data_IF_787506160022
#
_entry.id   IF_787506160022
#
_cell.length_a   1.000
_cell.length_b   1.000
_cell.length_c   1.000
_cell.angle_alpha   90.00
_cell.angle_beta   90.00
_cell.angle_gamma   90.00
#
_symmetry.space_group_name_H-M   'P 1'
#
loop_
_entity.id
_entity.type
_entity.pdbx_description
1 polymer ?
#
# COMPACT_ATOMS: atom_id res chain seq x y z
N UNK A 1 -15.23 3.98 -7.96
CA UNK A 1 -16.12 4.28 -6.96
C UNK A 1 -15.80 3.93 -5.66
N UNK A 2 -16.30 2.84 -5.30
CA UNK A 2 -15.73 2.15 -4.36
C UNK A 2 -14.39 2.54 -3.61
N UNK A 3 -13.42 2.39 -4.09
CA UNK A 3 -11.87 2.77 -3.50
C UNK A 3 -12.23 3.85 -3.26
N UNK A 4 -12.84 5.36 -4.46
CA UNK A 4 -12.61 6.20 -3.86
C UNK A 4 -13.35 7.02 -2.71
N UNK A 5 -14.91 6.06 -2.04
CA UNK A 5 -15.42 6.05 -1.09
C UNK A 5 -14.61 5.98 0.15
N UNK A 6 -14.28 4.92 0.43
CA UNK A 6 -12.76 3.84 1.50
C UNK A 6 -11.89 5.40 1.70
N UNK A 7 -11.49 5.39 0.56
CA UNK A 7 -10.61 6.83 0.72
C UNK A 7 -10.99 7.72 1.59
N UNK A 8 -12.07 7.85 1.02
CA UNK A 8 -12.88 9.78 2.25
C UNK A 8 -13.31 9.02 3.15
N UNK A 9 -13.89 7.42 3.69
CA UNK A 9 -14.38 7.50 4.93
C UNK A 9 -12.77 7.23 5.83
N UNK A 10 -11.87 6.64 5.02
CA UNK A 10 -10.47 6.37 5.70
C UNK A 10 -10.15 7.48 6.65
N UNK A 11 -9.64 8.25 5.26
CA UNK A 11 -9.99 10.29 5.78
C UNK A 11 -10.39 10.90 6.92
N UNK A 12 -11.34 11.07 6.33
CA UNK A 12 -12.44 11.65 7.63
C UNK A 12 -12.47 10.91 9.00
N UNK A 13 -12.39 9.71 9.04
CA UNK A 13 -12.01 8.70 9.87
C UNK A 13 -10.89 9.29 11.13
N UNK A 14 -10.07 9.22 9.99
CA UNK A 14 -8.21 10.06 11.21
C UNK A 14 -8.48 11.71 11.18
N UNK A 15 -9.42 12.28 11.01
CA UNK A 15 -9.89 13.58 11.40
C UNK A 15 -10.31 13.71 13.12
N UNK A 16 -11.39 12.35 13.49
CA UNK A 16 -12.32 12.10 14.45
C UNK A 16 -11.57 11.69 15.58
N UNK A 17 -12.28 11.77 16.65
CA UNK A 17 -11.45 11.30 18.19
C UNK A 17 -11.53 10.12 18.02
N UNK A 18 -12.25 9.13 17.70
CA UNK A 18 -11.61 8.07 17.53
C UNK A 18 -10.58 7.56 16.66
N UNK A 19 -10.53 8.23 15.20
CA UNK A 19 -8.92 8.39 14.68
C UNK A 19 -7.54 8.77 15.02
N UNK A 20 -7.84 9.96 16.54
CA UNK A 20 -7.02 10.34 17.26
C UNK A 20 -6.23 9.27 18.06
N UNK A 21 -7.53 8.51 18.91
CA UNK A 21 -7.30 7.17 19.76
C UNK A 21 -6.31 6.09 18.94
N UNK A 22 -6.90 5.97 17.84
CA UNK A 22 -5.73 4.54 17.41
C UNK A 22 -4.72 5.42 16.35
N UNK A 23 -4.62 6.23 16.33
CA UNK A 23 -2.84 7.06 16.34
C UNK A 23 -2.15 6.88 17.76
N UNK A 24 -2.73 7.40 18.51
CA UNK A 24 -2.35 7.31 20.18
C UNK A 24 -1.76 6.17 20.53
N UNK A 25 -2.97 4.75 20.14
CA UNK A 25 -2.27 3.49 20.51
C UNK A 25 -1.34 3.27 19.75
N UNK A 26 -0.98 3.45 18.43
CA UNK A 26 0.16 2.92 17.11
C UNK A 26 1.73 3.20 18.12
N UNK A 27 1.28 4.74 18.68
CA UNK A 27 2.85 5.18 18.99
C UNK A 27 3.04 4.96 19.84
N UNK A 28 2.30 4.65 21.23
CA UNK A 28 2.83 3.99 22.55
C UNK A 28 1.47 3.73 23.60
N UNK A 29 1.03 2.40 23.63
CA UNK A 29 0.34 1.62 24.10
C UNK A 29 0.26 2.28 25.56
N UNK A 30 1.57 2.06 26.21
CA UNK A 30 1.18 2.03 27.77
C UNK A 30 0.84 4.05 27.83
N UNK A 31 1.61 4.69 26.96
CA UNK A 31 0.98 6.08 27.45
C UNK A 31 -0.60 6.41 26.75
N UNK A 32 -0.94 5.48 25.67
CA UNK A 32 -2.40 6.03 25.98
C UNK A 32 -3.69 5.20 26.67
N UNK A 33 -2.86 3.96 27.68
CA UNK A 33 -3.19 3.79 28.78
C UNK A 33 -3.51 4.93 29.73
N UNK A 34 -2.00 5.42 30.22
CA UNK A 34 -2.32 6.98 30.95
C UNK A 34 -3.11 7.58 31.13
N UNK A 35 -3.50 7.99 29.73
CA UNK A 35 -4.68 9.36 29.40
C UNK A 35 -5.82 8.75 29.28
N UNK A 36 -6.18 7.38 29.69
CA UNK A 36 -7.91 7.03 29.58
C UNK A 36 -8.47 6.08 28.47
N UNK A 37 -7.62 5.97 27.92
CA UNK A 37 -7.52 5.56 26.20
C UNK A 37 -7.81 3.69 26.71
N UNK A 38 -8.66 3.13 26.26
CA UNK A 38 -9.09 1.72 26.47
C UNK A 38 -8.33 0.81 25.23
N UNK A 39 -7.24 0.72 25.21
CA UNK A 39 -6.49 -0.26 24.57
C UNK A 39 -7.12 -1.51 23.68
N UNK A 40 -8.34 -2.13 24.54
CA UNK A 40 -8.66 -3.57 24.06
C UNK A 40 -9.97 -2.80 22.99
N UNK A 41 -10.35 -1.75 23.33
CA UNK A 41 -11.90 -1.25 22.38
C UNK A 41 -11.20 -0.61 21.11
N UNK A 42 -9.92 -0.01 21.24
CA UNK A 42 -9.59 0.68 20.02
C UNK A 42 -8.89 -0.18 19.27
N UNK A 43 -7.83 -0.96 20.03
CA UNK A 43 -7.30 -2.35 19.17
C UNK A 43 -8.77 -3.18 18.32
N UNK A 44 -9.98 -3.07 18.85
CA UNK A 44 -10.85 -4.29 18.57
C UNK A 44 -11.29 -3.52 17.15
N UNK A 45 -11.76 -2.30 17.50
CA UNK A 45 -12.43 -1.17 16.80
C UNK A 45 -11.41 -1.18 15.57
N UNK A 46 -10.27 -1.25 15.60
CA UNK A 46 -9.05 -1.60 14.42
C UNK A 46 -9.37 -2.40 13.30
N UNK A 47 -9.37 -3.73 14.10
CA UNK A 47 -9.83 -5.10 13.18
C UNK A 47 -10.94 -5.07 13.20
N UNK A 48 -12.24 -4.48 13.49
CA UNK A 48 -13.41 -4.43 12.98
C UNK A 48 -12.98 -3.83 11.58
N UNK A 49 -12.76 -2.25 11.59
CA UNK A 49 -12.00 -1.56 10.19
C UNK A 49 -11.60 -2.15 9.34
N UNK A 50 -10.53 -2.59 9.81
CA UNK A 50 -9.89 -3.94 8.88
C UNK A 50 -10.51 -4.46 8.28
N UNK A 51 -11.14 -5.61 9.06
CA UNK A 51 -11.73 -6.65 8.26
C UNK A 51 -13.05 -5.98 7.43
N UNK A 52 -13.87 -5.14 7.47
CA UNK A 52 -14.72 -4.46 6.88
C UNK A 52 -14.01 -3.58 5.75
N UNK A 53 -13.35 -3.24 5.34
CA UNK A 53 -12.41 -3.14 3.87
C UNK A 53 -12.18 -4.43 3.36
N UNK A 54 -11.25 -5.07 4.14
CA UNK A 54 -11.12 -5.89 3.36
C UNK A 54 -11.96 -7.16 2.86
N UNK A 55 -13.15 -7.00 3.75
CA UNK A 55 -14.48 -7.69 2.92
C UNK A 55 -15.35 -7.16 1.96
N UNK A 56 -15.51 -5.74 1.97
CA UNK A 56 -16.03 -5.39 0.96
C UNK A 56 -14.75 -5.31 -0.77
N UNK A 57 -13.88 -5.72 -0.21
CA UNK A 57 -12.50 -5.78 -1.02
C UNK A 57 -13.26 -7.46 -1.95
N UNK A 58 -12.59 -8.08 -0.84
CA UNK A 58 -13.26 -9.75 -1.31
C UNK A 58 -14.43 -9.67 -2.39
N UNK A 59 -15.49 -8.96 -1.67
CA UNK A 59 -16.78 -8.85 -2.12
C UNK A 59 -16.54 -8.38 -4.03
N UNK A 60 -15.61 -7.26 -4.10
CA UNK A 60 -15.79 -6.71 -5.70
C UNK A 60 -14.99 -7.91 -6.02
N UNK A 61 -13.83 -8.40 -4.90
CA UNK A 61 -13.14 -9.39 -6.43
C UNK A 61 -13.75 -10.60 -6.38
N UNK A 62 -14.64 -11.02 -6.12
CA UNK A 62 -15.81 -12.48 -6.53
C UNK A 62 -16.57 -12.13 -7.11
N UNK A 63 -17.23 -11.24 -7.35
CA UNK A 63 -18.18 -10.01 -8.24
C UNK A 63 -17.40 -10.03 -9.56
N UNK A 64 -16.11 -9.72 -9.46
CA UNK A 64 -15.29 -9.82 -11.01
C UNK A 64 -15.06 -10.75 -11.59
N UNK A 65 -14.48 -11.41 -10.65
CA UNK A 65 -13.92 -13.10 -11.30
C UNK A 65 -14.74 -13.90 -11.46
N UNK A 66 -15.92 -13.86 -10.84
CA UNK A 66 -17.25 -14.94 -11.30
C UNK A 66 -17.03 -15.95 -10.75
N UNK A 67 -16.03 -16.32 -10.50
CA UNK A 67 -15.45 -17.82 -9.93
C UNK A 67 -14.07 -17.52 -8.82
N UNK A 68 -15.03 -18.53 -7.27
CA UNK A 68 -13.85 -18.01 -6.61
C UNK A 68 -13.36 -19.82 -6.00
N UNK A 69 -11.70 -19.79 -5.98
CA UNK A 69 -11.67 -20.89 -5.88
C UNK A 69 -9.95 -20.51 -5.00
N UNK A 70 -9.80 -21.65 -4.24
CA UNK A 70 -8.17 -21.30 -3.33
C UNK A 70 -7.17 -21.14 -3.76
N UNK A 71 -6.96 -21.50 -4.90
CA UNK A 71 -5.51 -21.09 -5.55
C UNK A 71 -5.86 -19.62 -5.70
N UNK A 72 -6.24 -18.58 -5.55
CA UNK A 72 -6.29 -17.22 -5.54
C UNK A 72 -5.88 -16.57 -4.23
N UNK A 73 -6.22 -17.75 -3.26
CA UNK A 73 -6.03 -17.16 -1.95
C UNK A 73 -4.65 -17.79 -1.37
N UNK A 74 -3.26 -17.73 -2.01
CA UNK A 74 -2.36 -17.95 -1.38
C UNK A 74 -1.16 -16.97 -0.48
N UNK A 75 -0.34 -17.82 0.05
CA UNK A 75 0.98 -16.63 0.84
C UNK A 75 1.65 -15.68 0.19
N UNK A 76 2.03 -16.02 -1.40
CA UNK A 76 2.13 -15.03 -2.20
C UNK A 76 1.31 -14.18 -2.50
N UNK A 77 0.07 -13.75 -2.46
CA UNK A 77 -0.62 -12.43 -2.70
C UNK A 77 -0.41 -11.67 -1.69
N UNK A 78 -0.63 -12.76 -0.79
CA UNK A 78 -0.61 -11.65 1.10
C UNK A 78 0.65 -10.96 1.24
N UNK A 79 1.90 -11.21 0.62
CA UNK A 79 2.87 -10.53 0.90
C UNK A 79 3.06 -9.88 -0.18
N UNK A 80 2.73 -9.89 -1.39
CA UNK A 80 2.62 -8.79 -2.29
C UNK A 80 1.54 -7.22 -1.44
N UNK A 81 0.18 -7.91 -1.31
CA UNK A 81 -0.57 -7.01 -0.55
C UNK A 81 0.81 -6.22 0.64
N UNK A 82 1.30 -6.69 1.10
CA UNK A 82 2.33 -6.25 2.03
C UNK A 82 3.54 -5.37 1.79
N UNK A 83 3.81 -5.96 0.89
CA UNK A 83 4.95 -5.44 -0.13
C UNK A 83 4.00 -3.91 -0.64
N UNK A 84 2.95 -3.94 -1.36
CA UNK A 84 1.92 -2.53 -1.80
C UNK A 84 2.58 -1.69 -0.62
N UNK A 85 1.88 -1.60 1.09
CA UNK A 85 1.69 -1.64 1.71
C UNK A 85 2.92 -0.62 2.33
N UNK A 86 4.04 -1.41 2.25
CA UNK A 86 5.49 -0.89 2.51
C UNK A 86 6.17 0.19 2.14
N UNK A 87 5.69 0.16 0.63
CA UNK A 87 6.76 0.81 -0.65
C UNK A 87 5.62 1.59 -0.57
N UNK A 88 4.19 1.60 -0.17
CA UNK A 88 3.74 3.24 -0.23
C UNK A 88 3.61 3.83 1.13
N UNK A 89 4.73 3.17 2.38
CA UNK A 89 4.32 4.08 3.31
C UNK A 89 3.47 3.13 4.33
N UNK A 90 4.24 2.96 5.22
CA UNK A 90 3.03 2.47 6.56
C UNK A 90 2.04 3.81 6.98
N UNK A 91 0.87 3.34 7.30
CA UNK A 91 0.14 4.88 8.23
C UNK A 91 -0.19 6.13 7.45
N UNK A 92 -0.26 5.55 5.64
CA UNK A 92 -0.51 7.10 5.22
C UNK A 92 -1.04 6.41 3.79
N UNK A 93 -2.71 6.96 3.82
CA UNK A 93 -3.45 6.29 2.81
C UNK A 93 -3.10 7.19 1.60
N UNK A 94 -2.54 7.84 1.30
CA UNK A 94 -1.77 8.59 -0.25
C UNK A 94 -0.54 7.29 -0.44
N UNK A 95 0.21 7.44 0.53
CA UNK A 95 1.12 6.31 0.32
C UNK A 95 0.46 5.15 -0.31
N UNK A 96 -0.10 4.50 0.77
CA UNK A 96 -0.65 3.52 0.25
C UNK A 96 -1.37 3.15 -1.62
N UNK A 97 -2.02 4.20 -1.49
CA UNK A 97 -2.54 4.32 -3.22
C UNK A 97 -1.02 4.32 -3.93
N UNK A 98 -0.44 5.39 -4.17
CA UNK A 98 0.95 5.44 -4.95
C UNK A 98 1.88 4.02 -4.91
N UNK A 99 1.63 2.84 -3.47
CA UNK A 99 2.76 2.07 -3.68
C UNK A 99 1.88 0.95 -3.97
N UNK A 100 0.53 0.51 -3.78
CA UNK A 100 -0.15 -0.31 -4.66
C UNK A 100 -0.36 0.32 -6.70
N UNK A 101 -0.19 1.54 -6.91
CA UNK A 101 0.14 1.51 -8.46
C UNK A 101 1.07 1.44 -8.61
N UNK A 102 2.43 2.08 -7.98
CA UNK A 102 3.42 1.75 -8.46
C UNK A 102 4.14 -0.04 -8.50
N UNK A 103 3.61 -1.12 -7.76
CA UNK A 103 3.89 -2.19 -7.92
C UNK A 103 3.06 -3.48 -8.56
N UNK A 104 2.11 -2.35 -8.75
CA UNK A 104 1.04 -2.94 -10.26
C UNK A 104 1.27 -2.42 -11.75
N UNK A 105 2.00 -1.27 -11.48
CA UNK A 105 2.88 -0.75 -13.22
C UNK A 105 3.85 -1.25 -13.51
N UNK A 106 5.11 -1.51 -12.20
CA UNK A 106 6.27 -1.84 -12.14
C UNK A 106 6.42 -3.44 -13.10
N UNK A 107 5.62 -4.10 -12.82
CA UNK A 107 5.19 -5.46 -13.56
C UNK A 107 5.00 -5.59 -15.11
N UNK A 108 4.13 -4.54 -15.40
CA UNK A 108 3.06 -4.79 -16.65
C UNK A 108 4.26 -3.52 -17.46
N UNK A 109 4.87 -2.72 -16.76
CA UNK A 109 5.76 -2.31 -17.65
C UNK A 109 7.08 -2.69 -18.26
N UNK A 110 7.58 -3.67 -17.14
CA UNK A 110 8.62 -4.79 -17.35
C UNK A 110 8.22 -5.83 -18.76
N UNK A 111 6.86 -5.78 -18.72
CA UNK A 111 6.16 -6.56 -19.67
C UNK A 111 5.97 -6.73 -20.93
N UNK A 112 5.61 -4.86 -21.26
CA UNK A 112 5.36 -4.78 -22.14
C UNK A 112 7.07 -4.21 -22.99
N UNK A 113 8.11 -3.70 -21.84
CA UNK A 113 9.44 -3.44 -22.56
C UNK A 113 9.84 -5.04 -22.85
N UNK A 114 9.58 -6.17 -22.41
CA UNK A 114 10.24 -7.60 -23.05
C UNK A 114 9.34 -7.80 -24.54
N UNK A 115 8.28 -7.66 -24.73
CA UNK A 115 7.06 -7.46 -25.52
C UNK A 115 8.32 -6.88 -26.78
N UNK A 116 8.28 -5.39 -26.86
CA UNK A 116 9.01 -4.87 -27.91
C UNK A 116 10.57 -5.27 -27.76
N UNK A 117 11.30 -5.54 -27.08
CA UNK A 117 12.12 -6.58 -27.12
C UNK A 117 12.30 -7.63 -28.09
N UNK A 118 11.32 -8.43 -27.57
CA UNK A 118 11.14 -9.90 -28.28
C UNK A 118 10.77 -9.87 -29.92
N UNK A 119 10.37 -8.75 -30.66
CA UNK A 119 10.03 -8.59 -32.24
C UNK A 119 12.03 -8.16 -32.06
N UNK A 120 12.96 -7.97 -31.81
CA UNK A 120 13.91 -7.70 -32.06
C UNK A 120 15.24 -8.85 -31.91
N UNK A 121 15.38 -9.66 -30.45
CA UNK A 121 16.05 -10.33 -29.90
C UNK A 121 14.84 -11.47 -28.94
N UNK A 122 14.74 -12.41 -29.97
CA UNK A 122 13.75 -13.48 -30.10
C UNK A 122 14.39 -14.46 -28.72
N UNK A 123 15.77 -14.99 -28.48
CA UNK A 123 16.26 -15.51 -27.26
C UNK A 123 16.16 -14.84 -26.06
N UNK A 124 16.50 -13.63 -25.64
CA UNK A 124 16.27 -12.41 -24.65
C UNK A 124 15.02 -12.77 -23.46
N UNK A 125 13.75 -13.41 -24.35
CA UNK A 125 12.75 -13.11 -23.58
C UNK A 125 12.91 -14.30 -22.53
N UNK A 126 13.01 -15.37 -22.60
CA UNK A 126 12.89 -15.95 -21.63
C UNK A 126 13.53 -16.12 -20.39
N UNK A 127 14.64 -15.48 -20.61
CA UNK A 127 15.42 -14.76 -19.47
C UNK A 127 14.67 -13.55 -18.65
N UNK A 128 13.76 -12.28 -19.08
CA UNK A 128 13.48 -11.43 -18.99
C UNK A 128 11.88 -11.64 -18.15
N UNK A 129 11.81 -12.82 -18.65
CA UNK A 129 10.32 -13.24 -17.90
C UNK A 129 10.67 -13.68 -16.19
N UNK A 130 12.09 -14.28 -15.80
CA UNK A 130 12.40 -14.53 -14.80
C UNK A 130 12.69 -13.52 -13.85
N UNK A 131 13.37 -12.66 -14.56
CA UNK A 131 14.21 -11.49 -14.30
C UNK A 131 12.76 -10.41 -13.44
N UNK A 132 11.30 -10.53 -13.95
CA UNK A 132 10.41 -9.84 -13.54
C UNK A 132 10.28 -10.37 -11.73
N UNK A 133 9.96 -11.24 -11.48
CA UNK A 133 10.00 -11.74 -9.63
C UNK A 133 11.35 -11.17 -8.74
N UNK A 134 12.71 -11.33 -9.92
CA UNK A 134 13.67 -10.35 -9.22
C UNK A 134 13.67 -9.05 -9.00
N UNK A 135 13.47 -8.33 -10.20
CA UNK A 135 13.31 -6.64 -9.88
C UNK A 135 12.10 -6.51 -9.06
N UNK A 136 11.10 -7.18 -8.78
CA UNK A 136 9.80 -6.83 -7.61
C UNK A 136 10.59 -7.25 -6.30
N UNK A 137 11.12 -8.34 -5.90
CA UNK A 137 11.92 -8.53 -4.95
C UNK A 137 13.02 -7.56 -4.76
N UNK A 138 13.68 -7.04 -5.44
CA UNK A 138 14.62 -5.71 -5.36
C UNK A 138 14.39 -4.82 -5.20
N UNK A 139 13.09 -4.06 -5.91
CA UNK A 139 12.63 -3.16 -5.80
C UNK A 139 12.27 -2.98 -3.89
N UNK A 140 11.25 -4.26 -3.77
CA UNK A 140 10.71 -4.10 -2.35
C UNK A 140 11.99 -4.24 -1.61
N UNK A 141 12.90 -5.09 -1.40
CA UNK A 141 14.51 -4.46 -0.41
C UNK A 141 14.93 -2.63 -0.72
N UNK A 142 15.04 -2.89 -1.85
CA UNK A 142 15.73 -1.73 -2.10
C UNK A 142 14.70 -0.44 -1.55
N UNK A 143 13.24 -0.34 -1.32
CA UNK A 143 12.28 0.54 -0.75
C UNK A 143 12.80 0.40 0.51
N UNK A 144 12.75 -1.06 1.37
CA UNK A 144 13.08 -1.15 2.07
C UNK A 144 14.08 -0.36 3.21
N UNK A 145 15.07 -0.43 1.98
CA UNK A 145 16.54 -0.01 2.54
C UNK A 145 16.87 1.55 2.67
N UNK A 146 16.11 2.27 1.37
CA UNK A 146 16.38 3.64 1.15
C UNK A 146 15.47 4.63 2.04
N UNK A 147 14.17 4.41 1.98
CA UNK A 147 12.68 5.07 2.41
C UNK A 147 11.95 4.40 3.28
N UNK A 148 12.21 4.13 4.84
CA UNK A 148 11.32 3.60 5.55
C UNK A 148 10.23 3.95 5.77
N UNK A 149 9.68 5.35 5.05
CA UNK A 149 8.72 6.43 5.47
C UNK A 149 7.69 6.02 4.13
N UNK A 150 8.48 5.37 2.74
CA UNK A 150 8.03 5.05 1.23
C UNK A 150 7.57 6.52 0.52
N UNK A 151 7.12 6.25 -0.50
CA UNK A 151 6.32 7.05 -1.47
C UNK A 151 5.78 8.16 -0.57
N UNK A 152 4.97 7.74 0.46
CA UNK A 152 4.43 8.83 0.88
C UNK A 152 5.85 9.95 1.09
N UNK A 153 6.81 9.43 1.47
CA UNK A 153 7.52 10.79 2.28
C UNK A 153 8.10 11.36 0.98
N UNK A 154 8.69 11.02 -0.30
CA UNK A 154 9.03 11.65 -1.69
C UNK A 154 7.56 12.66 -2.10
N UNK A 155 6.48 12.56 -1.51
CA UNK A 155 5.33 13.18 -1.93
C UNK A 155 4.79 14.26 -1.16
N UNK A 156 5.60 14.33 0.27
CA UNK A 156 5.54 15.11 1.19
C UNK A 156 6.40 16.39 1.26
N UNK A 157 7.86 15.87 0.60
CA UNK A 157 9.13 16.28 0.28
C UNK A 157 8.82 17.05 -1.08
N UNK A 158 8.33 16.29 -2.32
CA UNK A 158 7.72 17.34 -3.37
C UNK A 158 6.85 18.64 -2.84
N UNK A 159 5.57 18.37 -2.49
CA UNK A 159 4.67 18.82 -1.93
C UNK A 159 5.30 20.24 -0.69
N UNK A 160 6.08 19.90 -0.04
CA UNK A 160 6.39 20.81 0.69
C UNK A 160 7.80 21.61 -0.25
N UNK A 161 8.27 21.29 -1.07
CA UNK A 161 9.54 22.36 -1.82
C UNK A 161 8.84 23.10 -2.80
N UNK A 162 7.13 22.44 -3.68
CA UNK A 162 6.42 23.16 -3.76
C UNK A 162 5.52 24.45 -3.63
N UNK A 163 5.55 24.68 -1.60
CA UNK A 163 4.44 25.20 -1.02
C UNK A 163 5.49 26.03 -0.35
N UNK A 164 6.95 26.02 -0.27
CA UNK A 164 7.88 26.69 0.29
C UNK A 164 8.36 27.82 -1.04
N UNK A 165 8.17 27.70 -2.20
CA UNK A 165 8.65 27.98 -3.44
C UNK A 165 7.78 29.20 -3.32
N UNK A 166 8.13 30.62 -3.37
CA UNK A 166 9.32 31.23 -3.19
C UNK A 166 10.29 32.11 -1.86
N UNK A 167 9.51 31.41 -0.83
CA UNK A 167 9.85 32.02 0.55
C UNK A 167 10.37 30.72 1.65
N UNK A 168 11.80 30.14 1.53
CA UNK A 168 13.08 29.78 1.62
C UNK A 168 12.73 29.87 3.43
N UNK A 169 11.64 29.89 4.15
CA UNK A 169 11.58 29.54 5.94
C UNK A 169 11.18 28.35 6.67
#
# INVERSE_FOLDING_TARGET
>A
VFAAVAVVSGRNLFRTRIGRALIAVRDRDIAAELIGISLFKYKLLAFALSSFYAGIAGGLWGFYTNVITPEHFTIVVSIDYLAMIIVGGLGSILGTIFGVIFMTVLPELLTTLSLILKDTFGQITTLLSAIKGMVFAVTVILFLILEPEGLAEIWRRVKAYWRLWPFSY
#
